data_IF_472218313869
#
_entry.id   IF_472218313869
#
_cell.length_a   1.000
_cell.length_b   1.000
_cell.length_c   1.000
_cell.angle_alpha   90.00
_cell.angle_beta   90.00
_cell.angle_gamma   90.00
#
_symmetry.space_group_name_H-M   'P 1'
#
loop_
_entity.id
_entity.type
_entity.pdbx_description
1 polymer ?
#
# COMPACT_ATOMS: atom_id res chain seq x y z
N UNK A 1 -16.80 48.02 -5.24
CA UNK A 1 -17.19 46.47 -4.67
C UNK A 1 -16.05 45.88 -3.75
N UNK A 2 -15.81 46.61 -3.13
CA UNK A 2 -14.56 45.54 -2.30
C UNK A 2 -14.97 44.31 -1.85
N UNK A 3 -13.49 43.12 -2.49
CA UNK A 3 -13.96 42.27 -2.33
C UNK A 3 -13.45 42.07 -0.64
N UNK A 4 -14.58 41.33 0.17
CA UNK A 4 -14.30 41.13 1.26
C UNK A 4 -12.53 39.74 1.61
N UNK A 5 -11.93 39.82 2.40
CA UNK A 5 -10.85 39.52 2.50
C UNK A 5 -10.55 37.53 2.41
N UNK A 6 -10.39 36.57 2.15
CA UNK A 6 -10.60 35.44 1.80
C UNK A 6 -10.19 34.59 3.16
N UNK A 7 -10.00 35.46 4.33
CA UNK A 7 -9.57 34.98 5.85
C UNK A 7 -10.94 34.90 6.64
N UNK A 8 -12.30 34.75 6.62
CA UNK A 8 -13.54 34.79 7.01
C UNK A 8 -14.05 33.48 6.40
N UNK A 9 -14.24 33.12 5.26
CA UNK A 9 -14.81 31.89 4.47
C UNK A 9 -14.22 30.20 4.98
N UNK A 10 -13.04 30.10 5.39
CA UNK A 10 -12.24 29.12 6.13
C UNK A 10 -12.57 28.88 7.29
N UNK A 11 -13.57 29.39 8.27
CA UNK A 11 -14.34 28.78 9.31
C UNK A 11 -15.40 27.91 9.22
N UNK A 12 -15.83 27.53 8.35
CA UNK A 12 -17.11 26.73 8.51
C UNK A 12 -16.70 25.40 8.22
N UNK A 13 -16.57 24.63 9.49
CA UNK A 13 -16.33 23.04 9.48
C UNK A 13 -16.91 22.09 8.39
N UNK A 14 -16.18 21.79 7.20
CA UNK A 14 -16.68 20.16 7.05
C UNK A 14 -17.62 19.75 7.17
N UNK A 15 -17.44 19.43 8.73
CA UNK A 15 -18.23 19.18 9.48
C UNK A 15 -19.47 19.36 10.46
N UNK A 16 -19.59 20.61 10.20
CA UNK A 16 -20.95 21.40 10.37
C UNK A 16 -21.75 21.46 9.67
N UNK A 17 -21.35 21.39 8.20
CA UNK A 17 -21.96 21.30 6.80
C UNK A 17 -22.30 19.97 6.98
N UNK A 18 -22.06 18.93 7.25
CA UNK A 18 -22.24 17.51 6.71
C UNK A 18 -22.86 16.83 8.59
N UNK A 19 -23.17 17.29 9.66
CA UNK A 19 -24.33 17.47 10.25
C UNK A 19 -25.46 17.95 10.19
N UNK A 20 -25.51 19.03 9.40
CA UNK A 20 -26.48 20.19 9.45
C UNK A 20 -27.80 19.35 8.46
N UNK A 21 -27.04 19.19 7.24
CA UNK A 21 -27.88 18.26 5.83
C UNK A 21 -27.59 17.07 6.20
N UNK A 22 -27.14 16.23 6.90
CA UNK A 22 -27.88 14.62 7.32
C UNK A 22 -29.15 14.64 8.70
N UNK A 23 -29.22 15.75 8.82
CA UNK A 23 -30.67 15.65 9.72
C UNK A 23 -31.35 15.99 9.29
N UNK A 24 -31.17 16.87 8.07
CA UNK A 24 -32.39 17.66 7.32
C UNK A 24 -32.77 16.82 6.08
N UNK A 25 -32.27 15.93 5.31
CA UNK A 25 -32.34 15.81 3.80
C UNK A 25 -32.55 13.89 3.97
N UNK A 26 -32.17 12.96 5.23
CA UNK A 26 -32.69 11.72 4.82
C UNK A 26 -31.64 10.80 3.63
N UNK A 27 -30.85 11.81 3.24
CA UNK A 27 -29.82 10.96 2.01
C UNK A 27 -28.96 10.08 2.36
N UNK A 28 -28.68 9.44 1.00
CA UNK A 28 -27.69 8.43 1.25
C UNK A 28 -26.01 9.01 0.77
N UNK A 29 -24.81 8.49 2.16
CA UNK A 29 -23.85 9.26 2.58
C UNK A 29 -23.01 9.30 1.18
N UNK A 30 -22.86 8.62 -0.28
CA UNK A 30 -22.68 9.05 -1.18
C UNK A 30 -23.04 10.49 -1.91
N UNK A 31 -24.38 10.85 -1.78
CA UNK A 31 -25.12 12.19 -2.24
C UNK A 31 -24.39 13.30 -1.59
N UNK A 32 -24.40 12.96 -0.20
CA UNK A 32 -24.13 13.90 0.86
C UNK A 32 -22.27 14.29 0.46
N UNK A 33 -21.39 13.41 -0.11
CA UNK A 33 -19.92 13.62 -0.65
C UNK A 33 -20.05 14.42 -1.72
N UNK A 34 -20.88 13.82 -2.76
CA UNK A 34 -21.13 14.42 -4.44
C UNK A 34 -21.66 15.81 -4.02
N UNK A 35 -22.37 15.91 -3.29
CA UNK A 35 -22.98 17.37 -2.76
C UNK A 35 -22.08 18.34 -2.37
N UNK A 36 -21.22 17.73 -1.36
CA UNK A 36 -19.77 18.60 -0.72
C UNK A 36 -18.57 18.90 -1.60
N UNK A 37 -18.84 17.69 -2.36
CA UNK A 37 -17.89 17.44 -3.86
C UNK A 37 -18.22 18.65 -4.60
N UNK A 38 -19.26 19.14 -5.38
CA UNK A 38 -19.65 20.25 -5.79
C UNK A 38 -20.02 21.11 -5.23
N UNK A 39 -19.96 21.68 -4.11
CA UNK A 39 -20.13 22.95 -3.91
C UNK A 39 -18.70 23.66 -3.26
N UNK A 40 -17.67 22.26 -3.04
CA UNK A 40 -16.10 22.35 -3.07
C UNK A 40 -15.68 23.50 -3.96
N UNK A 41 -16.01 22.39 -4.68
CA UNK A 41 -15.47 22.56 -6.38
C UNK A 41 -16.05 24.00 -7.47
N UNK A 42 -16.80 24.38 -7.54
CA UNK A 42 -17.91 25.60 -7.45
C UNK A 42 -17.24 26.61 -6.53
N UNK A 43 -16.96 26.49 -5.22
CA UNK A 43 -16.96 28.26 -4.58
C UNK A 43 -15.75 27.60 -4.21
N UNK A 44 -14.30 27.00 -3.92
CA UNK A 44 -12.97 26.76 -3.66
C UNK A 44 -11.94 26.85 -4.79
N UNK A 45 -12.54 27.08 -6.19
CA UNK A 45 -11.43 26.87 -7.48
C UNK A 45 -10.60 25.84 -7.08
N UNK A 46 -9.39 26.00 -8.11
CA UNK A 46 -8.31 25.15 -8.29
C UNK A 46 -7.31 25.17 -7.50
N UNK A 47 -7.39 24.11 -6.29
CA UNK A 47 -6.02 24.19 -5.56
C UNK A 47 -4.77 23.35 -6.27
N UNK A 48 -3.49 24.02 -5.86
CA UNK A 48 -2.74 23.98 -6.32
C UNK A 48 -2.12 22.99 -5.34
N UNK A 49 -0.87 22.36 -5.65
CA UNK A 49 -0.27 21.48 -4.90
C UNK A 49 0.42 22.57 -3.76
N UNK A 50 0.96 23.28 -4.18
CA UNK A 50 1.90 24.45 -3.44
C UNK A 50 0.72 24.89 -2.46
N UNK A 51 -0.51 25.36 -2.91
CA UNK A 51 -1.05 26.03 -1.93
C UNK A 51 -1.74 24.79 -0.93
N UNK A 52 -2.05 23.67 -1.52
CA UNK A 52 -2.04 22.48 0.21
C UNK A 52 -0.68 22.06 0.88
N UNK A 53 0.42 22.57 0.42
CA UNK A 53 1.50 22.43 0.64
C UNK A 53 1.63 23.25 2.23
N UNK A 54 1.15 24.41 1.89
CA UNK A 54 0.98 25.62 2.41
C UNK A 54 0.43 25.22 3.65
N UNK A 55 -0.53 24.96 3.38
CA UNK A 55 -2.05 24.64 4.76
C UNK A 55 -1.69 23.73 5.48
N UNK A 56 -0.76 22.73 5.00
CA UNK A 56 -0.19 21.28 5.94
C UNK A 56 0.69 21.55 6.89
N UNK A 57 1.84 23.24 6.21
CA UNK A 57 2.62 23.34 7.31
C UNK A 57 1.77 24.50 7.81
N UNK A 58 1.04 25.02 8.00
CA UNK A 58 -0.49 25.60 9.30
C UNK A 58 0.06 24.46 10.68
N UNK A 59 -0.01 23.13 10.76
CA UNK A 59 -0.39 22.16 11.75
C UNK A 59 -2.01 22.04 12.04
N UNK A 60 -2.95 22.69 11.12
CA UNK A 60 -4.57 22.28 11.16
C UNK A 60 -4.19 21.11 11.02
N UNK A 61 -5.34 19.91 11.05
CA UNK A 61 -5.97 19.04 10.26
C UNK A 61 -6.41 19.03 8.67
N UNK A 62 -5.98 18.15 8.25
CA UNK A 62 -6.24 18.62 6.61
C UNK A 62 -6.69 17.25 6.12
N UNK A 63 -7.72 17.01 5.33
CA UNK A 63 -7.80 15.81 4.58
C UNK A 63 -7.79 16.64 3.40
N UNK A 64 -6.38 15.84 2.41
CA UNK A 64 -6.03 16.00 1.09
C UNK A 64 -6.75 14.67 0.22
N UNK A 65 -7.43 15.15 -0.81
CA UNK A 65 -8.68 15.32 -1.92
C UNK A 65 -7.89 14.85 -2.86
N UNK A 66 -8.60 14.55 -3.93
CA UNK A 66 -8.31 14.80 -5.64
C UNK A 66 -8.66 13.32 -6.45
N UNK A 67 -8.46 14.08 -7.95
CA UNK A 67 -8.98 12.20 -8.38
C UNK A 67 -7.36 11.37 -8.99
N UNK A 68 -7.72 10.54 -9.08
CA UNK A 68 -6.56 9.65 -9.46
C UNK A 68 -5.14 10.28 -10.00
N UNK A 69 -4.48 10.72 -9.50
CA UNK A 69 -3.26 11.33 -10.59
C UNK A 69 -2.94 12.65 -10.05
N UNK A 70 -3.92 13.49 -9.49
CA UNK A 70 -4.00 14.78 -8.99
C UNK A 70 -2.68 14.96 -8.17
N UNK A 71 -1.96 14.56 -7.66
CA UNK A 71 -0.12 14.41 -6.90
C UNK A 71 -0.61 14.25 -5.24
N UNK A 72 -1.51 13.47 -4.78
CA UNK A 72 -1.81 13.55 -3.47
C UNK A 72 -0.66 12.81 -2.65
N UNK A 73 -0.06 11.93 -3.29
CA UNK A 73 1.18 11.10 -2.68
C UNK A 73 2.00 12.53 -3.01
N UNK A 74 2.06 12.75 -4.24
CA UNK A 74 3.98 13.96 -4.06
C UNK A 74 3.41 14.90 -3.27
N UNK A 75 2.67 15.92 -2.57
CA UNK A 75 1.99 16.42 -2.15
C UNK A 75 2.94 15.95 -0.33
N UNK A 76 2.33 14.92 -0.11
CA UNK A 76 2.59 14.25 1.07
C UNK A 76 4.16 14.09 1.31
N UNK A 77 4.88 13.35 0.60
CA UNK A 77 6.09 12.93 0.59
C UNK A 77 6.92 14.36 0.49
N UNK A 78 6.63 16.04 0.17
CA UNK A 78 6.67 17.09 0.25
C UNK A 78 6.81 17.40 1.49
N UNK A 79 5.54 17.11 2.08
CA UNK A 79 5.50 17.68 3.32
C UNK A 79 6.08 16.53 4.28
N UNK A 80 6.53 15.22 4.28
CA UNK A 80 7.07 14.50 4.83
C UNK A 80 8.46 14.76 5.14
N UNK A 81 8.96 15.22 4.18
CA UNK A 81 10.49 16.16 3.96
C UNK A 81 10.69 17.13 4.54
N UNK A 82 9.49 18.00 4.63
CA UNK A 82 9.47 19.10 5.40
C UNK A 82 9.59 19.22 7.03
N UNK A 83 9.02 18.34 7.31
CA UNK A 83 8.70 17.65 8.86
C UNK A 83 10.10 16.89 9.31
N UNK A 84 10.57 15.97 8.64
CA UNK A 84 11.86 15.31 8.70
C UNK A 84 13.14 16.40 8.92
N UNK A 85 13.38 17.33 7.82
CA UNK A 85 14.23 18.38 7.96
C UNK A 85 13.89 19.34 9.09
N UNK A 86 13.39 19.00 9.85
CA UNK A 86 12.44 20.15 11.39
C UNK A 86 12.80 19.17 12.67
N UNK A 87 13.12 18.02 12.37
CA UNK A 87 13.00 16.85 13.41
C UNK A 87 11.04 16.93 14.25
N UNK A 88 10.71 17.20 13.33
CA UNK A 88 9.38 16.84 14.05
C UNK A 88 8.82 15.41 13.56
N UNK A 89 8.45 14.99 14.62
CA UNK A 89 8.15 13.80 14.72
C UNK A 89 7.13 13.13 13.89
N UNK A 90 6.87 12.77 12.71
CA UNK A 90 5.93 11.95 12.03
C UNK A 90 6.04 10.66 11.91
N UNK A 91 4.40 10.36 11.96
CA UNK A 91 3.93 9.02 11.76
C UNK A 91 3.58 8.92 10.24
N UNK A 92 4.23 7.68 9.34
CA UNK A 92 3.61 7.56 8.30
C UNK A 92 3.00 6.74 8.02
N UNK A 93 1.58 6.48 7.78
CA UNK A 93 0.59 5.30 7.66
C UNK A 93 -0.21 4.93 6.70
N UNK A 94 -1.07 3.94 6.50
CA UNK A 94 -1.97 4.04 5.25
C UNK A 94 -3.26 2.78 6.06
N UNK A 95 -4.05 3.34 5.35
CA UNK A 95 -5.05 1.93 5.08
C UNK A 95 -4.61 0.55 5.18
N UNK A 96 -4.17 0.30 4.03
CA UNK A 96 -3.34 -1.16 3.54
C UNK A 96 -1.97 -1.26 3.37
N UNK A 97 -1.11 -2.46 3.54
CA UNK A 97 -0.42 -2.84 3.37
C UNK A 97 0.64 -2.07 2.61
N UNK A 98 -0.10 -2.21 1.18
CA UNK A 98 0.80 -1.59 0.07
C UNK A 98 0.72 0.10 -0.17
N UNK A 99 -0.07 0.40 0.17
CA UNK A 99 -0.38 2.01 0.51
C UNK A 99 0.91 2.39 1.01
N UNK A 100 1.08 1.46 2.56
CA UNK A 100 2.16 1.85 3.46
C UNK A 100 3.47 1.95 3.18
N UNK A 101 3.27 0.73 2.31
CA UNK A 101 5.14 0.60 1.70
C UNK A 101 5.62 1.45 0.32
N UNK A 102 4.31 1.80 0.14
CA UNK A 102 4.77 3.29 -1.40
C UNK A 102 5.07 4.54 -0.18
N UNK A 103 4.87 4.62 0.60
CA UNK A 103 5.14 5.74 1.25
C UNK A 103 6.62 5.35 2.39
N UNK A 104 7.17 4.49 2.55
CA UNK A 104 7.98 4.18 3.92
C UNK A 104 7.54 4.18 5.13
N UNK A 105 6.42 3.54 5.13
CA UNK A 105 5.16 3.68 6.25
C UNK A 105 4.96 2.28 6.84
N UNK A 106 4.14 2.41 7.88
CA UNK A 106 3.45 1.43 7.97
C UNK A 106 1.90 0.98 7.83
N UNK A 107 1.11 0.34 8.37
CA UNK A 107 -0.20 0.21 8.38
C UNK A 107 -0.47 1.11 9.27
N UNK A 108 -2.00 1.98 9.55
CA UNK A 108 -2.64 2.48 10.69
C UNK A 108 -2.41 1.48 11.96
N UNK A 109 -3.64 0.38 11.61
CA UNK A 109 -3.40 -0.86 12.36
C UNK A 109 -2.30 -1.13 13.50
N UNK A 110 -1.29 -1.22 12.48
CA UNK A 110 -0.20 -2.06 13.39
C UNK A 110 0.47 -0.72 14.14
N UNK A 111 0.60 0.48 13.36
CA UNK A 111 1.40 1.95 14.05
C UNK A 111 0.38 2.00 15.44
N UNK A 112 -0.89 1.85 15.79
CA UNK A 112 -1.91 2.34 16.46
C UNK A 112 -1.96 1.29 17.30
N UNK A 113 -1.77 0.44 17.53
CA UNK A 113 -1.41 -0.86 17.95
C UNK A 113 -3.33 -1.43 17.95
N UNK A 114 -4.12 -1.17 17.19
CA UNK A 114 -5.35 -1.39 17.30
C UNK A 114 -5.76 -3.39 16.85
N UNK A 115 -4.81 -3.40 15.82
CA UNK A 115 -4.64 -4.48 15.03
C UNK A 115 -6.34 -4.88 14.35
N UNK A 116 -6.49 -5.91 14.09
CA UNK A 116 -7.87 -6.25 13.45
C UNK A 116 -9.04 -6.24 14.62
N UNK A 117 -9.29 -5.60 15.56
CA UNK A 117 -10.17 -5.42 16.36
C UNK A 117 -11.19 -4.48 16.21
N UNK A 118 -12.56 -4.64 16.14
CA UNK A 118 -13.69 -3.95 15.32
C UNK A 118 -14.14 -2.96 17.08
N UNK A 119 -13.82 -3.31 18.04
CA UNK A 119 -13.97 -2.59 19.62
C UNK A 119 -12.69 -2.57 20.26
N UNK A 120 -12.55 -1.63 21.16
CA UNK A 120 -11.79 -1.56 22.50
C UNK A 120 -12.19 -1.50 23.43
N UNK A 121 -12.00 -2.37 24.75
CA UNK A 121 -12.42 -1.78 26.21
C UNK A 121 -11.66 -1.83 27.02
N UNK A 122 -11.83 -0.92 27.92
CA UNK A 122 -10.91 -0.19 28.65
C UNK A 122 -9.39 -1.09 29.28
N UNK A 123 -9.99 -2.27 29.17
CA UNK A 123 -8.53 -3.24 29.49
C UNK A 123 -7.77 -3.14 28.49
N UNK A 124 -8.61 -2.87 27.42
CA UNK A 124 -7.11 -3.14 26.17
C UNK A 124 -6.48 -2.00 25.63
N UNK A 125 -7.12 -0.73 26.29
CA UNK A 125 -6.73 0.33 26.14
C UNK A 125 -5.63 0.43 27.37
N UNK A 126 -5.90 0.31 28.30
CA UNK A 126 -4.98 -0.10 29.44
C UNK A 126 -3.71 -1.15 29.32
N UNK A 127 -3.94 -2.06 28.35
CA UNK A 127 -3.27 -2.90 28.19
C UNK A 127 -1.76 -1.98 26.79
N UNK A 128 -2.76 -1.42 26.01
CA UNK A 128 -1.88 -0.93 25.12
C UNK A 128 -1.06 0.40 25.24
N UNK A 129 -1.19 0.92 26.51
CA UNK A 129 -0.84 1.92 27.34
C UNK A 129 0.74 1.69 28.14
N UNK A 130 0.46 0.53 28.56
CA UNK A 130 1.63 -0.91 29.49
C UNK A 130 2.37 -0.62 28.39
N UNK A 131 2.42 -1.08 27.11
CA UNK A 131 3.19 -1.82 26.41
C UNK A 131 4.23 -0.24 25.68
N UNK A 132 5.38 -0.04 26.73
CA UNK A 132 6.23 0.73 26.64
C UNK A 132 6.56 1.64 25.53
N UNK A 133 7.25 0.99 24.69
CA UNK A 133 7.41 1.36 23.18
C UNK A 133 5.86 1.63 22.01
N UNK A 134 4.59 0.93 21.99
CA UNK A 134 3.99 1.88 21.54
C UNK A 134 3.75 2.96 22.22
N UNK A 135 3.50 2.68 23.38
CA UNK A 135 3.13 4.29 24.46
C UNK A 135 3.81 5.44 23.57
N UNK A 136 5.00 5.07 24.05
CA UNK A 136 6.35 6.05 23.76
C UNK A 136 6.26 7.00 22.31
N UNK A 137 6.17 6.12 21.44
CA UNK A 137 5.48 6.15 19.79
C UNK A 137 4.74 7.03 19.95
N UNK A 138 3.60 6.71 20.12
CA UNK A 138 2.54 7.12 20.40
C UNK A 138 2.25 9.04 20.89
N UNK A 139 3.31 8.87 21.95
CA UNK A 139 3.38 10.14 22.87
C UNK A 139 4.42 10.98 21.81
N UNK A 140 5.25 10.56 21.34
CA UNK A 140 6.25 11.66 20.62
C UNK A 140 5.83 11.79 19.54
N UNK A 141 4.84 11.10 18.58
CA UNK A 141 4.56 11.54 17.21
C UNK A 141 3.62 12.62 17.42
N UNK A 142 4.04 13.99 16.97
CA UNK A 142 3.58 15.12 16.56
C UNK A 142 2.63 15.36 15.54
N UNK A 143 2.66 14.52 14.21
CA UNK A 143 2.08 14.79 13.27
C UNK A 143 1.85 13.16 12.97
N UNK A 144 0.12 12.51 12.71
CA UNK A 144 0.00 11.46 11.96
C UNK A 144 -0.41 11.73 10.29
N UNK A 145 0.28 11.34 9.58
CA UNK A 145 -0.78 10.80 7.83
C UNK A 145 -1.27 9.63 7.75
N UNK A 146 -2.24 9.73 7.17
CA UNK A 146 -3.16 8.36 6.85
C UNK A 146 -3.36 8.55 5.51
N UNK A 147 -2.54 7.67 4.54
CA UNK A 147 -2.85 7.50 3.19
C UNK A 147 -3.84 6.82 2.92
N UNK A 148 -4.32 6.40 1.93
CA UNK A 148 -5.72 5.81 1.46
C UNK A 148 -6.77 5.34 2.25
N UNK A 149 -7.07 6.90 2.74
CA UNK A 149 -8.50 6.91 3.85
C UNK A 149 -9.60 6.66 3.33
N UNK A 150 -9.33 6.12 2.16
CA UNK A 150 -10.88 5.56 1.51
C UNK A 150 -11.38 4.27 2.18
N UNK A 151 -10.32 3.44 2.19
CA UNK A 151 -9.82 2.03 2.47
C UNK A 151 -10.45 2.01 4.19
N UNK A 152 -10.47 2.78 5.11
CA UNK A 152 -10.17 2.64 5.97
C UNK A 152 -11.67 2.65 6.90
N UNK A 153 -12.11 2.28 7.55
CA UNK A 153 -13.51 1.80 8.47
C UNK A 153 -13.80 2.80 9.23
N UNK A 154 -15.11 3.69 9.56
CA UNK A 154 -15.22 4.37 10.25
C UNK A 154 -14.86 4.16 11.92
N UNK A 155 -15.11 2.55 12.06
CA UNK A 155 -15.02 2.27 13.24
C UNK A 155 -13.67 2.16 13.58
N UNK A 156 -12.86 2.27 12.71
CA UNK A 156 -11.24 1.71 12.79
C UNK A 156 -10.74 3.47 13.19
N UNK A 157 -11.17 4.16 12.35
CA UNK A 157 -10.67 5.93 12.66
C UNK A 157 -11.30 6.25 13.77
N UNK A 158 -12.60 5.79 14.60
CA UNK A 158 -12.87 5.91 15.82
C UNK A 158 -11.73 4.93 17.42
N UNK A 159 -11.14 3.99 16.52
CA UNK A 159 -10.33 3.49 17.65
C UNK A 159 -8.85 3.87 17.76
N UNK A 160 -8.69 4.56 16.54
CA UNK A 160 -7.23 5.25 16.62
C UNK A 160 -7.36 6.88 17.85
N UNK A 161 -8.09 7.28 17.13
CA UNK A 161 -8.49 8.42 18.14
C UNK A 161 -8.85 8.05 19.51
N UNK A 162 -9.72 7.16 19.49
CA UNK A 162 -9.67 6.34 20.93
C UNK A 162 -7.97 6.11 21.52
N UNK A 163 -7.33 5.46 20.94
CA UNK A 163 -5.97 4.91 21.64
C UNK A 163 -5.33 6.28 22.13
N UNK A 164 -5.33 7.15 21.10
CA UNK A 164 -4.21 8.61 20.98
C UNK A 164 -5.00 9.11 22.21
N UNK A 165 -6.25 9.65 22.66
CA UNK A 165 -7.09 10.19 23.40
C UNK A 165 -6.17 9.24 25.10
N UNK A 166 -6.62 8.00 25.14
CA UNK A 166 -5.86 7.23 26.49
C UNK A 166 -4.43 7.28 26.37
N UNK A 167 -3.77 6.77 25.90
CA UNK A 167 -2.40 6.76 25.73
C UNK A 167 -1.76 8.48 25.90
N UNK A 168 -2.48 9.56 25.31
CA UNK A 168 -1.80 11.20 25.46
C UNK A 168 -2.35 11.72 26.56
N UNK A 169 -3.27 11.08 27.29
CA UNK A 169 -4.53 11.44 28.75
C UNK A 169 -4.95 12.81 27.80
N UNK A 170 -4.91 13.22 26.63
CA UNK A 170 -5.74 14.86 26.02
C UNK A 170 -6.90 14.28 25.29
N UNK A 171 -7.78 14.85 25.43
CA UNK A 171 -9.34 14.28 25.21
C UNK A 171 -9.56 15.33 23.73
N UNK A 172 -8.40 16.16 23.57
CA UNK A 172 -8.62 16.47 22.02
C UNK A 172 -8.51 15.57 21.04
N UNK A 173 -9.19 15.27 19.87
CA UNK A 173 -9.34 14.69 18.87
C UNK A 173 -7.86 14.65 18.43
N UNK A 174 -7.85 12.91 18.17
CA UNK A 174 -6.42 12.53 18.44
C UNK A 174 -5.35 12.49 19.21
N UNK A 175 -5.63 12.84 20.20
CA UNK A 175 -4.37 13.29 21.43
C UNK A 175 -4.48 14.35 21.09
N UNK A 176 -4.86 15.33 20.67
CA UNK A 176 -4.46 17.02 20.10
C UNK A 176 -3.08 16.77 19.35
N UNK A 177 -2.85 15.71 18.41
CA UNK A 177 -1.65 15.70 17.35
C UNK A 177 -2.32 16.38 16.01
N UNK A 178 -1.80 16.91 15.31
CA UNK A 178 -1.54 17.21 13.57
C UNK A 178 -2.01 15.88 13.10
N UNK A 179 -3.17 15.98 12.03
CA UNK A 179 -3.45 14.73 11.66
C UNK A 179 -4.10 15.33 10.21
N UNK A 180 -3.13 14.30 9.14
CA UNK A 180 -3.67 14.41 7.53
C UNK A 180 -3.80 13.24 7.27
N UNK A 181 -5.08 13.29 6.49
CA UNK A 181 -5.53 11.85 5.73
C UNK A 181 -5.36 12.55 4.50
N UNK A 182 -5.36 11.58 3.39
CA UNK A 182 -5.63 11.71 2.47
C UNK A 182 -6.03 10.35 1.00
N UNK A 183 -6.86 10.66 0.36
CA UNK A 183 -7.45 9.31 -0.66
C UNK A 183 -8.54 10.27 -1.25
N UNK A 184 -8.85 9.06 -1.90
CA UNK A 184 -10.32 9.33 -2.93
C UNK A 184 -11.43 8.84 -2.92
N UNK A 185 -12.69 9.10 -2.16
CA UNK A 185 -13.58 8.48 -2.00
C UNK A 185 -14.64 8.35 -3.39
N UNK A 186 -14.76 8.17 -3.92
CA UNK A 186 -14.75 8.08 -5.22
C UNK A 186 -14.27 6.57 -5.94
N UNK A 187 -13.17 6.07 -4.86
CA UNK A 187 -12.10 4.87 -5.33
C UNK A 187 -12.47 3.55 -4.50
N UNK A 188 -11.98 2.72 -4.18
CA UNK A 188 -11.87 1.63 -3.46
C UNK A 188 -12.99 1.74 -2.10
N UNK A 189 -13.94 1.60 -1.41
CA UNK A 189 -14.57 1.74 0.13
C UNK A 189 -14.05 0.67 0.49
N UNK A 190 -14.25 0.93 2.08
CA UNK A 190 -13.71 0.03 2.93
C UNK A 190 -14.55 -1.17 3.34
N UNK A 191 -13.85 -2.48 3.18
CA UNK A 191 -14.46 -3.65 3.46
C UNK A 191 -15.60 -3.56 4.79
N UNK A 192 -17.39 -3.45 4.80
CA UNK A 192 -18.02 -3.63 5.77
C UNK A 192 -18.28 -5.05 5.70
N UNK A 193 -18.84 -5.17 7.14
CA UNK A 193 -19.75 -6.45 6.97
C UNK A 193 -20.78 -6.57 6.16
N UNK A 194 -21.83 -7.84 6.39
CA UNK A 194 -22.86 -8.47 5.17
C UNK A 194 -24.24 -7.47 6.68
N UNK A 195 -24.82 -6.94 5.18
CA UNK A 195 -25.64 -6.11 5.95
C UNK A 195 -25.49 -5.05 6.50
N UNK A 196 -24.16 -4.30 6.84
CA UNK A 196 -23.60 -3.12 6.85
C UNK A 196 -24.07 -2.26 5.65
N UNK A 197 -24.76 -0.69 6.03
CA UNK A 197 -24.83 0.13 4.78
C UNK A 197 -24.14 1.13 4.81
N UNK A 198 -23.88 1.55 3.63
CA UNK A 198 -22.33 2.77 3.22
C UNK A 198 -22.20 3.57 4.19
N UNK A 199 -23.11 4.52 4.61
CA UNK A 199 -22.89 5.58 5.88
C UNK A 199 -22.19 4.80 7.35
N UNK A 200 -22.34 3.81 7.17
CA UNK A 200 -21.17 3.13 8.73
C UNK A 200 -20.05 2.87 8.31
N UNK A 201 -19.77 3.02 7.04
CA UNK A 201 -18.25 2.23 6.74
C UNK A 201 -17.31 3.27 6.37
N UNK A 202 -18.20 4.55 5.88
CA UNK A 202 -16.59 5.56 5.27
C UNK A 202 -16.19 6.57 6.76
N UNK A 203 -15.00 6.08 6.31
CA UNK A 203 -14.40 7.28 7.57
C UNK A 203 -14.74 8.60 7.89
N UNK A 204 -15.06 9.25 6.72
CA UNK A 204 -16.07 10.50 7.49
C UNK A 204 -16.77 10.43 7.82
N UNK A 205 -17.48 9.07 8.25
CA UNK A 205 -18.77 9.52 8.82
C UNK A 205 -18.59 9.08 10.34
N UNK A 206 -17.41 8.79 10.52
CA UNK A 206 -16.70 9.06 12.03
C UNK A 206 -16.76 10.06 12.84
N UNK A 207 -17.43 9.87 14.29
CA UNK A 207 -16.94 10.55 15.44
C UNK A 207 -15.57 11.72 15.05
N UNK A 208 -14.59 10.59 15.00
CA UNK A 208 -13.41 11.30 15.35
C UNK A 208 -12.99 12.57 14.13
N UNK A 209 -13.50 11.91 12.44
CA UNK A 209 -13.27 12.61 11.44
C UNK A 209 -14.22 13.99 11.85
N UNK A 210 -15.19 13.93 12.78
CA UNK A 210 -16.42 15.31 13.15
C UNK A 210 -15.52 15.80 13.86
N UNK A 211 -14.67 15.10 14.75
CA UNK A 211 -13.72 16.14 16.26
C UNK A 211 -13.06 16.36 15.28
N UNK A 212 -12.30 16.00 14.37
CA UNK A 212 -11.07 16.45 13.66
C UNK A 212 -11.07 18.18 12.93
N UNK A 213 -11.68 18.15 12.92
CA UNK A 213 -12.62 19.98 12.04
C UNK A 213 -11.41 19.51 11.08
N UNK A 214 -11.31 18.72 10.09
CA UNK A 214 -10.40 18.30 8.94
C UNK A 214 -10.31 19.79 7.91
N UNK A 215 -9.71 20.63 7.70
CA UNK A 215 -9.77 21.57 6.50
C UNK A 215 -9.13 20.69 5.29
N UNK A 216 -10.36 20.50 4.16
CA UNK A 216 -10.59 19.73 3.19
C UNK A 216 -9.52 20.71 2.07
N UNK A 217 -8.29 20.19 1.53
CA UNK A 217 -7.74 20.56 0.58
C UNK A 217 -7.62 19.84 -1.18
N UNK A 218 -8.80 19.75 -1.82
CA UNK A 218 -9.10 19.60 -2.83
C UNK A 218 -8.15 19.48 -4.41
N UNK A 219 -7.14 18.76 -4.30
CA UNK A 219 -6.36 18.88 -5.76
C UNK A 219 -7.07 18.65 -6.83
N UNK A 220 -6.52 19.53 -7.76
CA UNK A 220 -7.44 19.58 -9.39
C UNK A 220 -6.40 19.44 -10.26
N UNK A 221 -4.82 19.64 -9.89
CA UNK A 221 -4.29 19.17 -11.12
C UNK A 221 -3.85 18.15 -11.52
N UNK A 222 -3.66 18.10 -12.76
CA UNK A 222 -3.54 16.43 -13.08
C UNK A 222 -2.08 16.14 -13.72
N UNK A 223 -1.14 14.99 -13.30
CA UNK A 223 0.26 14.92 -13.44
C UNK A 223 0.52 13.67 -13.55
N UNK A 224 -0.48 12.61 -13.81
CA UNK A 224 -0.50 11.14 -14.67
C UNK A 224 -0.54 10.88 -15.67
N UNK A 225 -1.07 11.47 -16.86
CA UNK A 225 -1.55 11.23 -18.15
C UNK A 225 -1.29 12.62 -18.53
N UNK A 226 -0.37 12.78 -19.35
CA UNK A 226 -0.25 13.84 -20.78
C UNK A 226 -0.54 12.85 -22.18
N UNK A 227 -1.84 12.46 -21.79
CA UNK A 227 -2.16 12.09 -23.25
C UNK A 227 -2.66 12.86 -24.63
N UNK A 228 -1.53 12.82 -25.20
CA UNK A 228 -1.69 14.06 -26.11
C UNK A 228 -3.25 12.77 -26.80
N UNK A 229 -4.22 13.48 -26.24
CA UNK A 229 -5.32 12.39 -27.51
C UNK A 229 -4.97 12.51 -29.11
N UNK A 230 -4.25 11.40 -29.40
CA UNK A 230 -4.30 11.42 -30.69
C UNK A 230 -5.47 11.69 -31.81
N UNK A 231 -5.97 12.56 -32.25
CA UNK A 231 -7.08 13.14 -33.00
C UNK A 231 -8.23 13.82 -32.63
N UNK A 232 -7.63 14.32 -31.27
CA UNK A 232 -9.29 15.29 -30.62
C UNK A 232 -9.98 13.98 -30.16
N UNK A 233 -9.96 13.05 -29.49
CA UNK A 233 -11.36 12.63 -29.20
C UNK A 233 -10.84 12.63 -27.39
N UNK A 234 -11.70 12.10 -26.74
CA UNK A 234 -12.00 11.99 -25.16
C UNK A 234 -10.64 11.18 -24.63
N UNK A 235 -10.03 11.33 -23.57
CA UNK A 235 -9.15 10.61 -23.05
C UNK A 235 -9.53 9.66 -21.52
N UNK A 236 -8.64 9.34 -21.20
CA UNK A 236 -9.31 8.20 -20.06
C UNK A 236 -9.02 8.88 -18.94
N UNK A 237 -8.94 9.95 -18.46
CA UNK A 237 -9.12 10.92 -17.57
C UNK A 237 -10.35 11.89 -17.71
N UNK A 238 -10.65 12.29 -18.97
CA UNK A 238 -11.78 13.07 -19.44
C UNK A 238 -13.27 11.89 -18.68
N UNK A 239 -13.20 10.60 -19.89
CA UNK A 239 -13.86 9.75 -19.17
C UNK A 239 -14.23 9.67 -17.45
N UNK A 240 -13.15 9.08 -17.02
CA UNK A 240 -12.87 9.12 -15.51
C UNK A 240 -13.67 9.85 -14.69
N UNK A 241 -13.33 11.25 -15.17
CA UNK A 241 -13.87 12.21 -14.37
C UNK A 241 -15.47 12.81 -15.22
N UNK A 242 -15.86 12.43 -16.17
CA UNK A 242 -17.67 12.24 -16.48
C UNK A 242 -17.59 11.12 -15.52
N UNK A 243 -17.56 9.96 -15.47
CA UNK A 243 -18.31 9.28 -14.96
C UNK A 243 -18.19 9.30 -13.14
N UNK A 244 -16.98 10.30 -12.37
CA UNK A 244 -16.95 10.67 -11.07
C UNK A 244 -17.91 11.81 -11.04
N UNK A 245 -18.27 12.26 -12.22
CA UNK A 245 -19.04 13.24 -11.92
C UNK A 245 -20.97 13.36 -12.17
N UNK A 246 -21.38 11.74 -12.87
CA UNK A 246 -22.23 11.23 -12.96
C UNK A 246 -22.83 12.28 -14.18
N UNK A 247 -21.83 12.61 -15.28
CA UNK A 247 -22.14 13.18 -16.42
C UNK A 247 -21.75 12.99 -17.54
N UNK A 248 -21.99 11.67 -17.80
CA UNK A 248 -21.38 10.36 -18.72
C UNK A 248 -22.10 11.00 -20.34
N UNK A 249 -21.22 11.23 -21.23
CA UNK A 249 -21.46 11.72 -22.57
C UNK A 249 -22.04 10.40 -23.12
N UNK A 250 -22.47 10.12 -24.29
CA UNK A 250 -22.60 9.42 -25.48
C UNK A 250 -21.27 9.13 -26.03
N UNK A 251 -20.29 9.95 -26.17
CA UNK A 251 -18.96 9.99 -27.05
C UNK A 251 -18.13 9.43 -25.69
N UNK A 252 -17.92 9.27 -24.49
CA UNK A 252 -17.26 8.61 -23.25
C UNK A 252 -18.08 7.39 -23.65
N UNK A 253 -19.34 7.02 -23.76
CA UNK A 253 -19.55 5.45 -23.89
C UNK A 253 -18.86 4.75 -24.79
N UNK A 254 -19.66 5.73 -26.28
CA UNK A 254 -18.64 5.02 -27.38
C UNK A 254 -17.20 5.34 -27.65
N UNK A 255 -16.52 5.39 -26.70
CA UNK A 255 -15.29 5.05 -26.49
C UNK A 255 -14.99 4.19 -25.70
N UNK A 256 -15.21 3.74 -24.95
CA UNK A 256 -15.73 2.87 -24.06
C UNK A 256 -15.98 1.54 -24.75
N UNK A 257 -16.60 1.67 -25.26
CA UNK A 257 -17.50 0.45 -26.29
C UNK A 257 -16.62 0.01 -27.37
N UNK A 258 -15.73 1.05 -28.03
CA UNK A 258 -15.12 1.17 -29.02
C UNK A 258 -13.40 0.30 -28.59
N UNK A 259 -13.61 0.19 -27.08
CA UNK A 259 -12.15 -0.81 -26.60
C UNK A 259 -12.84 -1.96 -25.81
N UNK A 260 -13.60 -2.51 -26.31
CA UNK A 260 -14.52 -3.50 -25.84
C UNK A 260 -13.93 -4.88 -26.81
N UNK A 261 -13.62 -5.94 -26.37
CA UNK A 261 -13.10 -6.81 -27.33
C UNK A 261 -12.06 -6.80 -28.34
N UNK A 262 -10.95 -5.70 -28.03
CA UNK A 262 -9.95 -5.26 -29.05
C UNK A 262 -9.20 -6.37 -29.20
N UNK A 263 -8.68 -7.16 -30.55
CA UNK A 263 -7.72 -8.20 -30.69
C UNK A 263 -6.53 -7.64 -30.75
N UNK A 264 -5.68 -7.18 -29.42
CA UNK A 264 -4.39 -6.86 -29.80
C UNK A 264 -3.36 -8.11 -29.14
N UNK A 265 -2.42 -7.58 -30.33
CA UNK A 265 -0.84 -8.72 -30.47
C UNK A 265 -0.29 -8.61 -29.42
N UNK A 266 -0.56 -8.13 -28.19
CA UNK A 266 0.52 -7.54 -26.79
C UNK A 266 -0.16 -8.29 -25.87
N UNK A 267 0.40 -9.42 -25.31
CA UNK A 267 -0.49 -9.79 -23.66
C UNK A 267 -0.29 -8.55 -22.91
N UNK A 268 -1.65 -7.99 -22.38
CA UNK A 268 -1.84 -7.11 -21.59
C UNK A 268 -2.20 -8.02 -19.79
N UNK A 269 -1.30 -6.99 -19.11
CA UNK A 269 -2.11 -7.65 -17.57
C UNK A 269 -3.65 -7.48 -17.54
N UNK A 270 -4.13 -8.37 -17.30
CA UNK A 270 -5.73 -8.45 -16.79
C UNK A 270 -6.05 -8.20 -14.80
N UNK A 271 -7.13 -7.19 -14.88
CA UNK A 271 -7.69 -6.97 -13.67
C UNK A 271 -8.90 -7.84 -13.37
N UNK A 272 -8.69 -8.73 -12.41
CA UNK A 272 -10.00 -9.46 -11.57
C UNK A 272 -10.34 -9.33 -10.20
N UNK A 273 -11.68 -9.18 -10.16
CA UNK A 273 -12.38 -9.15 -9.17
C UNK A 273 -12.47 -9.84 -7.70
N UNK A 274 -11.77 -11.14 -8.28
CA UNK A 274 -11.48 -12.27 -7.13
C UNK A 274 -10.32 -13.04 -7.66
N UNK A 275 -9.18 -13.31 -6.64
CA UNK A 275 -8.25 -14.14 -6.70
C UNK A 275 -8.06 -15.43 -6.95
N UNK A 276 -9.21 -16.07 -7.17
CA UNK A 276 -9.40 -17.14 -7.29
C UNK A 276 -9.66 -17.63 -9.06
N UNK A 277 -9.93 -16.61 -9.48
CA UNK A 277 -10.08 -16.28 -11.20
C UNK A 277 -8.48 -16.18 -11.87
N UNK A 278 -7.91 -15.39 -10.91
CA UNK A 278 -6.66 -14.80 -10.78
C UNK A 278 -5.91 -16.24 -11.18
N UNK A 279 -6.14 -16.88 -9.88
CA UNK A 279 -5.09 -18.20 -9.84
C UNK A 279 -5.16 -19.00 -11.13
N UNK A 280 -6.06 -19.06 -11.05
CA UNK A 280 -6.73 -20.33 -12.75
C UNK A 280 -6.63 -20.03 -13.82
N UNK A 281 -6.60 -18.66 -14.02
CA UNK A 281 -5.56 -17.75 -15.61
C UNK A 281 -4.18 -17.98 -15.06
N UNK A 282 -3.71 -17.60 -14.65
CA UNK A 282 -1.93 -17.28 -14.43
C UNK A 282 -1.79 -19.01 -14.35
N UNK A 283 -2.13 -19.84 -13.39
CA UNK A 283 -1.75 -21.49 -13.81
C UNK A 283 -2.03 -21.84 -15.23
N UNK A 284 -2.80 -21.86 -15.79
CA UNK A 284 -2.96 -21.82 -17.16
C UNK A 284 -2.42 -21.05 -18.35
N UNK A 285 -2.09 -19.95 -17.89
CA UNK A 285 -0.92 -19.16 -18.77
C UNK A 285 0.38 -19.91 -18.79
N UNK A 286 0.76 -20.56 -17.30
CA UNK A 286 2.15 -21.05 -17.17
C UNK A 286 2.13 -22.41 -17.23
N UNK A 287 1.34 -23.37 -17.31
CA UNK A 287 1.13 -24.56 -17.87
C UNK A 287 1.44 -24.13 -19.60
N UNK A 288 1.19 -23.45 -20.73
CA UNK A 288 1.38 -23.09 -21.66
C UNK A 288 2.59 -22.74 -22.41
N UNK A 289 3.29 -22.31 -21.18
CA UNK A 289 4.54 -21.98 -21.47
C UNK A 289 6.16 -23.12 -21.56
N UNK A 290 6.46 -23.29 -22.67
CA UNK A 290 7.43 -24.32 -22.97
C UNK A 290 8.65 -24.31 -22.11
N UNK A 291 8.97 -23.36 -21.40
CA UNK A 291 10.43 -22.59 -21.24
C UNK A 291 10.44 -23.52 -19.59
N UNK A 292 11.72 -24.24 -18.89
CA UNK A 292 12.48 -23.81 -18.10
C UNK A 292 11.59 -24.22 -16.64
N UNK A 293 10.84 -25.38 -16.20
CA UNK A 293 9.91 -24.74 -14.52
C UNK A 293 11.00 -24.91 -13.40
N UNK A 294 10.53 -24.31 -12.53
CA UNK A 294 11.07 -24.69 -11.08
C UNK A 294 9.87 -24.18 -10.04
N UNK A 295 10.03 -25.10 -9.02
CA UNK A 295 9.62 -24.80 -7.77
C UNK A 295 10.19 -23.99 -6.67
N UNK A 296 9.92 -23.52 -6.12
CA UNK A 296 10.00 -22.62 -4.73
C UNK A 296 9.09 -22.81 -3.59
N UNK A 297 9.58 -23.58 -2.30
CA UNK A 297 8.72 -23.35 -1.27
C UNK A 297 9.08 -22.50 -0.32
N UNK A 298 8.37 -21.91 0.31
CA UNK A 298 8.20 -21.23 1.01
C UNK A 298 8.78 -21.70 2.65
N UNK A 299 9.78 -21.21 3.53
CA UNK A 299 10.12 -21.70 4.48
C UNK A 299 9.74 -20.91 5.55
N UNK A 300 8.89 -21.16 6.81
CA UNK A 300 8.43 -20.52 7.78
C UNK A 300 8.87 -21.17 9.51
N UNK A 301 8.76 -20.04 9.98
CA UNK A 301 9.19 -20.71 11.46
C UNK A 301 8.65 -19.78 12.28
N UNK A 302 8.16 -19.98 13.43
CA UNK A 302 7.86 -19.31 14.67
C UNK A 302 6.12 -19.63 14.98
N UNK A 303 4.77 -19.15 15.84
CA UNK A 303 3.37 -19.48 15.71
C UNK A 303 2.59 -20.06 14.66
N UNK A 304 2.18 -21.21 14.56
CA UNK A 304 1.34 -21.14 13.67
C UNK A 304 0.19 -19.95 13.00
N UNK A 305 -0.36 -19.95 13.84
CA UNK A 305 -1.46 -18.74 13.35
C UNK A 305 -0.95 -17.45 13.15
N UNK A 306 0.09 -16.87 13.75
CA UNK A 306 1.02 -15.69 13.24
C UNK A 306 1.76 -16.28 11.91
N UNK A 307 2.44 -17.28 11.69
CA UNK A 307 2.58 -17.51 10.46
C UNK A 307 1.74 -17.70 9.53
N UNK A 308 0.21 -18.13 9.49
CA UNK A 308 -0.78 -18.03 8.42
C UNK A 308 -1.41 -16.61 8.15
N UNK A 309 -1.53 -15.91 9.57
CA UNK A 309 -1.65 -14.22 9.39
C UNK A 309 -0.49 -13.55 8.95
N UNK A 310 0.90 -13.97 8.48
CA UNK A 310 1.67 -13.30 7.69
C UNK A 310 1.84 -13.62 6.12
N UNK A 311 1.23 -14.44 6.13
CA UNK A 311 1.18 -15.40 4.38
C UNK A 311 0.06 -14.71 3.88
N UNK A 312 -1.12 -14.65 4.72
CA UNK A 312 -2.49 -13.92 4.49
C UNK A 312 -2.24 -12.49 3.77
N UNK A 313 -0.88 -11.88 4.45
CA UNK A 313 -0.95 -10.52 4.81
C UNK A 313 -0.06 -10.07 3.84
N UNK A 314 1.30 -10.93 3.07
CA UNK A 314 1.85 -10.70 2.03
C UNK A 314 1.58 -11.43 0.95
N UNK A 315 0.65 -12.19 0.68
CA UNK A 315 0.06 -12.72 -0.21
C UNK A 315 1.40 -13.36 -0.84
N UNK A 316 2.05 -14.34 0.00
CA UNK A 316 2.92 -15.09 -0.24
C UNK A 316 2.15 -16.44 -0.68
N UNK A 317 2.86 -17.49 -1.21
CA UNK A 317 2.41 -18.44 -2.12
C UNK A 317 2.84 -19.87 -0.84
N UNK A 318 2.83 -20.74 -0.10
CA UNK A 318 3.61 -21.70 -0.06
C UNK A 318 4.44 -22.54 -0.79
N UNK A 319 3.63 -22.78 -2.06
CA UNK A 319 4.72 -23.26 -3.15
C UNK A 319 4.59 -22.17 -4.25
N UNK A 320 5.67 -21.48 -4.57
CA UNK A 320 5.96 -20.64 -5.74
C UNK A 320 6.35 -21.77 -7.13
N UNK A 321 5.66 -21.74 -8.31
CA UNK A 321 6.16 -22.50 -9.18
C UNK A 321 6.41 -21.26 -10.60
N UNK A 322 7.48 -21.53 -10.96
CA UNK A 322 7.95 -20.23 -11.99
C UNK A 322 8.19 -20.80 -13.16
N UNK A 323 8.28 -20.50 -14.36
CA UNK A 323 8.89 -20.93 -15.74
C UNK A 323 9.18 -19.82 -16.43
N UNK A 324 10.06 -20.39 -17.23
CA UNK A 324 11.10 -19.13 -17.99
C UNK A 324 9.99 -18.69 -18.96
N UNK A 325 10.30 -17.25 -19.29
CA UNK A 325 9.22 -17.08 -20.34
C UNK A 325 8.07 -15.93 -19.40
N UNK A 326 8.00 -16.50 -18.43
CA UNK A 326 6.66 -15.64 -17.22
C UNK A 326 6.90 -14.10 -16.96
N UNK A 327 5.82 -13.61 -16.80
CA UNK A 327 5.27 -12.42 -16.53
C UNK A 327 5.37 -12.58 -14.51
N UNK A 328 6.28 -11.62 -14.43
CA UNK A 328 6.38 -11.91 -12.38
C UNK A 328 6.33 -10.32 -12.14
N UNK A 329 6.10 -10.45 -11.23
CA UNK A 329 5.70 -9.01 -10.42
C UNK A 329 6.42 -9.19 -9.00
N UNK A 330 7.47 -8.24 -8.47
CA UNK A 330 8.16 -8.09 -7.51
C UNK A 330 6.95 -7.81 -6.33
N UNK A 331 7.08 -8.13 -4.76
CA UNK A 331 5.91 -8.12 -4.13
C UNK A 331 6.58 -7.20 -2.98
N UNK A 332 7.79 -7.24 -2.82
CA UNK A 332 8.75 -6.49 -1.66
C UNK A 332 9.90 -5.28 -2.31
N UNK A 333 9.92 -4.79 -1.87
CA UNK A 333 11.10 -3.55 -2.10
C UNK A 333 12.43 -4.07 -1.43
N UNK A 334 13.02 -4.10 -2.67
CA UNK A 334 14.89 -4.44 -2.37
C UNK A 334 15.72 -3.29 -2.75
N UNK A 335 15.82 -2.41 -1.97
CA UNK A 335 16.62 -1.29 -2.45
C UNK A 335 18.21 -1.69 -2.84
N UNK A 336 19.03 -2.74 -2.68
CA UNK A 336 19.93 -3.60 -3.25
C UNK A 336 19.75 -3.72 -4.97
N UNK A 337 18.77 -4.41 -5.02
CA UNK A 337 18.41 -4.89 -6.72
C UNK A 337 17.67 -3.82 -7.54
N UNK A 338 17.51 -2.52 -6.42
CA UNK A 338 16.76 -1.30 -7.19
C UNK A 338 14.55 -1.66 -7.41
N UNK A 339 14.75 -2.54 -7.10
CA UNK A 339 13.48 -3.26 -7.23
C UNK A 339 11.97 -3.11 -6.02
N UNK A 340 11.17 -2.52 -6.54
CA UNK A 340 9.97 -1.81 -5.45
C UNK A 340 8.90 -3.03 -5.67
N UNK A 341 7.44 -3.27 -4.82
CA UNK A 341 6.66 -3.84 -5.11
C UNK A 341 5.69 -2.94 -6.02
N UNK A 342 5.39 -3.94 -7.11
CA UNK A 342 4.29 -3.74 -8.17
C UNK A 342 5.68 -3.51 -9.36
N UNK A 343 7.38 -3.81 -9.11
CA UNK A 343 7.70 -4.09 -10.23
C UNK A 343 7.72 -5.36 -11.25
N UNK A 344 7.81 -4.80 -12.45
CA UNK A 344 7.14 -6.12 -13.28
C UNK A 344 8.36 -6.39 -14.03
N UNK A 345 8.36 -7.98 -14.34
CA UNK A 345 9.79 -7.63 -15.60
C UNK A 345 9.69 -9.09 -16.05
N UNK A 346 10.11 -10.00 -16.88
CA UNK A 346 10.08 -11.33 -17.62
C UNK A 346 10.86 -12.66 -17.04
N UNK A 347 10.72 -13.67 -16.46
CA UNK A 347 11.46 -14.67 -16.41
C UNK A 347 12.26 -14.99 -17.63
N UNK A 348 13.63 -14.80 -17.49
CA UNK A 348 14.66 -15.13 -18.34
C UNK A 348 15.77 -16.47 -18.24
N UNK A 349 15.52 -16.78 -16.68
CA UNK A 349 16.35 -17.91 -16.67
C UNK A 349 16.83 -18.26 -15.18
N UNK A 350 17.17 -19.47 -14.42
CA UNK A 350 17.48 -19.60 -13.37
C UNK A 350 19.50 -19.90 -13.37
N UNK A 351 19.53 -19.22 -12.07
CA UNK A 351 21.43 -19.14 -12.38
C UNK A 351 21.18 -19.62 -10.65
N UNK A 352 22.97 -20.48 -10.54
CA UNK A 352 23.56 -21.03 -9.66
C UNK A 352 23.65 -19.77 -8.57
N UNK A 353 23.45 -19.66 -7.39
CA UNK A 353 23.71 -18.83 -6.30
C UNK A 353 24.36 -19.45 -4.89
N UNK A 354 25.40 -19.38 -4.45
CA UNK A 354 26.16 -19.76 -3.41
C UNK A 354 25.55 -18.89 -1.71
N UNK A 355 24.64 -19.84 -1.25
CA UNK A 355 24.01 -19.24 0.29
C UNK A 355 24.87 -19.74 0.92
N UNK A 356 25.43 -18.93 1.51
CA UNK A 356 26.19 -18.78 3.03
C UNK A 356 25.59 -18.91 3.89
N UNK A 357 25.30 -19.59 5.35
CA UNK A 357 24.57 -19.79 6.29
C UNK A 357 24.83 -19.15 7.34
N UNK A 358 25.52 -17.63 6.95
CA UNK A 358 25.86 -17.21 7.94
C UNK A 358 25.99 -15.39 7.66
N UNK A 359 25.60 -14.49 7.80
CA UNK A 359 24.90 -13.28 8.10
C UNK A 359 26.10 -12.35 6.88
N UNK A 360 25.75 -12.03 6.06
CA UNK A 360 26.38 -10.76 4.92
C UNK A 360 26.49 -11.57 3.86
N UNK A 361 25.86 -10.30 3.05
CA UNK A 361 26.31 -10.07 1.46
C UNK A 361 26.21 -11.79 0.60
N UNK A 362 26.14 -11.57 -0.05
CA UNK A 362 25.59 -12.61 -1.21
C UNK A 362 26.66 -11.73 -2.71
N UNK A 363 27.62 -12.49 -2.95
CA UNK A 363 28.27 -12.14 -3.79
C UNK A 363 27.90 -13.06 -5.46
N UNK A 364 27.05 -12.58 -6.26
CA UNK A 364 26.71 -13.42 -7.26
C UNK A 364 28.27 -13.51 -8.26
N UNK A 365 28.12 -14.51 -8.57
CA UNK A 365 29.37 -14.93 -9.18
C UNK A 365 28.68 -15.26 -10.63
N UNK A 366 28.66 -14.82 -11.56
CA UNK A 366 28.70 -15.15 -12.79
C UNK A 366 29.83 -16.17 -13.76
N UNK A 367 29.34 -17.28 -13.32
CA UNK A 367 29.81 -18.61 -14.45
C UNK A 367 29.24 -18.66 -15.81
N UNK A 368 29.83 -18.59 -16.49
CA UNK A 368 29.23 -18.85 -17.59
C UNK A 368 29.61 -20.39 -18.02
N UNK A 369 28.61 -20.97 -18.14
CA UNK A 369 28.73 -22.56 -18.16
C UNK A 369 29.18 -23.03 -19.46
N UNK A 370 30.24 -23.08 -19.93
CA UNK A 370 30.30 -23.68 -21.08
C UNK A 370 29.89 -25.52 -21.50
N UNK A 371 29.31 -25.87 -21.83
CA UNK A 371 28.74 -27.39 -21.86
C UNK A 371 30.35 -28.21 -22.50
N UNK A 372 30.90 -28.92 -22.07
CA UNK A 372 31.06 -30.45 -22.30
C UNK A 372 31.50 -31.62 -21.39
N UNK A 373 31.31 -32.64 -21.34
CA UNK A 373 31.64 -33.88 -21.39
C UNK A 373 32.17 -34.51 -19.87
N UNK A 374 31.79 -35.81 -19.86
CA UNK A 374 32.09 -37.27 -19.62
C UNK A 374 32.96 -37.98 -17.93
N UNK A 375 32.12 -38.15 -17.71
CA UNK A 375 32.61 -40.23 -17.38
C UNK A 375 34.24 -39.67 -16.06
N UNK A 376 32.97 -41.23 -15.46
CA UNK A 376 34.24 -42.30 -14.79
C UNK A 376 35.57 -41.92 -13.78
N UNK A 377 35.45 -42.47 -12.90
CA UNK A 377 35.72 -43.66 -12.06
C UNK A 377 35.94 -43.63 -10.63
N UNK A 378 35.82 -44.84 -10.13
CA UNK A 378 35.12 -45.18 -8.53
C UNK A 378 36.83 -45.49 -8.14
N UNK A 379 37.74 -45.11 -7.04
CA UNK A 379 37.93 -46.23 -5.63
C UNK A 379 38.21 -45.96 -4.60
N UNK A 380 37.80 -46.61 -3.54
CA UNK A 380 37.44 -46.95 -2.33
C UNK A 380 39.07 -46.62 -1.39
N UNK A 381 38.93 -46.34 -0.74
CA UNK A 381 40.10 -46.85 0.76
C UNK A 381 39.92 -45.82 1.83
N UNK A 382 39.63 -46.69 2.84
CA UNK A 382 39.50 -46.42 4.25
C UNK A 382 40.60 -46.04 4.69
N UNK A 383 39.89 -45.38 6.31
CA UNK A 383 40.66 -45.23 7.52
C UNK A 383 40.53 -44.13 8.22
N UNK A 384 40.30 -44.03 9.70
CA UNK A 384 40.43 -43.23 10.81
C UNK A 384 40.13 -41.63 10.87
N UNK A 385 39.43 -41.62 11.90
CA UNK A 385 38.97 -40.93 12.87
C UNK A 385 40.12 -39.45 13.00
N UNK A 386 39.58 -38.40 13.23
CA UNK A 386 39.44 -36.89 13.62
C UNK A 386 38.54 -36.35 13.57
N UNK A 387 37.85 -35.83 14.82
CA UNK A 387 37.02 -35.21 15.16
C UNK A 387 37.44 -33.72 15.07
N UNK A 388 36.87 -33.25 13.62
CA UNK A 388 36.87 -31.57 13.58
C UNK A 388 35.62 -31.46 13.44
N UNK A 389 34.86 -30.02 13.63
CA UNK A 389 33.90 -29.23 13.65
C UNK A 389 33.43 -29.89 11.87
N UNK A 390 32.07 -29.68 11.35
CA UNK A 390 31.64 -29.91 10.20
C UNK A 390 31.12 -28.32 10.36
N UNK A 391 32.13 -28.02 9.12
CA UNK A 391 31.63 -26.39 8.53
C UNK A 391 30.86 -27.36 7.18
N UNK A 392 29.72 -26.58 7.39
CA UNK A 392 28.45 -26.90 6.20
C UNK A 392 29.27 -26.52 4.89
N UNK A 393 29.49 -27.52 3.85
CA UNK A 393 29.60 -26.81 2.38
C UNK A 393 28.87 -25.91 2.52
N UNK A 394 28.72 -24.77 1.37
CA UNK A 394 27.50 -23.81 1.23
C UNK A 394 27.04 -24.62 0.17
N UNK A 395 25.67 -24.23 0.27
CA UNK A 395 24.82 -24.98 -0.57
C UNK A 395 24.03 -24.17 -1.94
N UNK A 396 24.60 -24.57 -3.28
CA UNK A 396 23.83 -24.13 -4.02
C UNK A 396 22.51 -24.21 -4.76
N UNK A 397 22.32 -22.99 -4.46
CA UNK A 397 20.96 -23.12 -5.18
C UNK A 397 20.10 -22.14 -6.60
N UNK A 398 19.63 -22.75 -7.00
CA UNK A 398 19.31 -22.28 -8.27
C UNK A 398 17.66 -21.13 -7.73
N UNK A 399 18.29 -19.59 -8.36
CA UNK A 399 17.70 -18.63 -8.28
C UNK A 399 17.23 -17.75 -9.77
N UNK A 400 15.95 -17.22 -9.49
CA UNK A 400 15.62 -16.62 -10.96
C UNK A 400 15.77 -15.36 -11.45
N UNK A 401 16.00 -15.32 -12.55
CA UNK A 401 16.98 -14.47 -13.38
C UNK A 401 15.78 -13.30 -14.34
N UNK A 402 15.62 -12.27 -14.00
CA UNK A 402 14.25 -11.36 -13.98
C UNK A 402 15.12 -10.61 -15.31
N UNK A 403 14.17 -10.17 -16.33
CA UNK A 403 14.30 -8.82 -16.93
C UNK A 403 13.44 -8.20 -16.78
N UNK A 404 14.11 -6.88 -16.30
CA UNK A 404 12.78 -5.96 -15.81
C UNK A 404 12.52 -5.53 -16.77
N UNK A 405 11.44 -4.13 -16.74
CA UNK A 405 10.63 -3.96 -17.95
C UNK A 405 11.78 -2.75 -18.80
N UNK A 406 12.70 -2.41 -18.08
CA UNK A 406 13.70 -1.25 -18.11
C UNK A 406 14.93 -1.78 -18.90
N UNK A 407 14.99 -3.25 -19.09
CA UNK A 407 15.72 -4.00 -19.95
C UNK A 407 16.90 -4.43 -18.82
N UNK A 408 17.04 -4.13 -17.60
CA UNK A 408 17.99 -4.61 -16.83
C UNK A 408 17.68 -6.19 -16.59
N UNK A 409 19.06 -7.14 -16.29
CA UNK A 409 18.54 -8.66 -15.46
C UNK A 409 18.82 -8.33 -14.01
N UNK A 410 17.81 -8.91 -13.52
CA UNK A 410 18.11 -9.00 -11.63
C UNK A 410 18.13 -10.55 -11.40
N UNK A 411 18.57 -10.78 -10.45
CA UNK A 411 18.28 -12.10 -9.69
C UNK A 411 17.82 -11.76 -8.46
N UNK A 412 16.69 -12.22 -8.52
CA UNK A 412 15.77 -12.69 -7.45
C UNK A 412 15.83 -13.63 -6.06
N UNK A 413 16.30 -13.24 -4.94
CA UNK A 413 16.59 -13.78 -4.14
C UNK A 413 15.53 -13.97 -3.20
N UNK A 414 16.01 -14.49 -1.96
CA UNK A 414 14.61 -15.06 -0.91
C UNK A 414 14.72 -13.98 0.23
N UNK A 415 12.91 -13.76 -0.21
CA UNK A 415 13.32 -12.39 0.88
C UNK A 415 12.53 -12.85 2.42
N UNK A 416 12.72 -12.32 3.10
CA UNK A 416 12.26 -12.94 4.45
C UNK A 416 10.89 -11.83 5.08
N UNK A 417 9.66 -11.97 5.72
CA UNK A 417 8.78 -11.61 6.35
C UNK A 417 8.82 -11.69 7.67
N UNK A 418 8.72 -10.80 8.41
CA UNK A 418 8.49 -10.99 9.55
C UNK A 418 7.43 -10.58 10.52
N UNK A 419 6.99 -11.19 11.99
CA UNK A 419 6.66 -10.26 12.66
C UNK A 419 7.33 -10.64 13.88
N UNK A 420 6.95 -9.27 14.49
CA UNK A 420 8.32 -8.97 15.97
C UNK A 420 7.41 -8.36 16.81
N UNK A 421 7.67 -9.39 18.43
CA UNK A 421 7.13 -8.14 19.53
C UNK A 421 7.80 -6.90 19.59
N UNK A 422 7.46 -5.97 20.66
CA UNK A 422 7.80 -5.01 21.24
C UNK A 422 9.22 -5.32 21.65
N UNK A 423 9.69 -6.21 21.54
CA UNK A 423 10.89 -6.04 21.90
C UNK A 423 12.03 -6.73 20.83
N UNK A 424 11.74 -6.50 19.63
CA UNK A 424 12.55 -7.24 18.41
C UNK A 424 12.57 -8.56 18.22
N UNK A 425 11.86 -8.98 19.31
CA UNK A 425 11.66 -10.77 19.47
C UNK A 425 11.06 -11.22 17.90
N UNK A 426 11.57 -12.08 16.86
CA UNK A 426 10.80 -12.30 16.40
C UNK A 426 9.53 -13.57 16.34
N UNK A 427 8.71 -12.99 16.14
CA UNK A 427 7.69 -14.18 16.68
C UNK A 427 7.05 -15.37 15.75
N UNK A 428 7.44 -14.72 14.57
CA UNK A 428 6.80 -15.37 13.39
C UNK A 428 7.95 -15.16 11.96
N UNK A 429 8.20 -16.00 11.28
CA UNK A 429 8.57 -15.24 9.73
C UNK A 429 8.18 -16.50 8.72
N UNK A 430 8.16 -16.05 7.99
CA UNK A 430 8.33 -16.76 6.23
C UNK A 430 9.44 -16.37 5.30
N UNK A 431 9.93 -16.96 4.61
CA UNK A 431 10.66 -16.94 3.41
C UNK A 431 10.29 -17.66 2.19
N UNK A 432 10.67 -16.38 1.03
CA UNK A 432 10.06 -16.64 -0.29
C UNK A 432 10.77 -16.31 -1.59
N UNK A 433 11.12 -16.64 -2.48
CA UNK A 433 12.11 -16.13 -3.85
C UNK A 433 11.20 -14.74 -4.15
#
# INVERSE_FOLDING_TARGET
>A
MQLAPAKVLCKVSAAVIIKWQCRTLGCDAMRYFYFLFSFITYWFGYMRQSSALNILKTGQNVFLTGSAGSGKTYTLNQYIDYLRARRVPVAVTASTGIAATHMSGTTIHSWSGIGIKDELTERDLSNLSRKQFLADRLKETAVLIIDEISMLHAKQLNLVNQVLKHVRKNDSAFGGIQVVVAGDFFQLPPIGSRGESNREKFAFMSEAWLDAKFHICYLSEQHRQVSEAANGGLDLDDILNQIRRQEVTFEAIAALEGTYDQDVDIKRTRLYTHNLNVNKINDKELAALDGEMMRFEATSTGDSKLVDTLKKTVRTQDELTLKVGAKVMFIKNNTELGVSNGTMGELVGFTAVKIDDGKGNSEALIEEVDADDDAETAKKTDTSDKQTAKTKKPTTQKMPVVRLNSGREVVAETEEWIIEDETGEVLASSSQV
#
